data_IF_153803782702
#
_entry.id   IF_153803782702
#
_cell.length_a   1.000
_cell.length_b   1.000
_cell.length_c   1.000
_cell.angle_alpha   90.00
_cell.angle_beta   90.00
_cell.angle_gamma   90.00
#
_symmetry.space_group_name_H-M   'P 1'
#
loop_
_entity.id
_entity.type
_entity.pdbx_description
1 polymer ?
#
# COMPACT_ATOMS: atom_id res chain seq x y z
N UNK A 1 -10.64 25.45 -4.09
CA UNK A 1 -10.06 25.28 -2.53
C UNK A 1 -9.56 26.61 -1.96
N UNK A 2 -10.11 26.50 -0.51
CA UNK A 2 -9.80 27.77 -0.35
C UNK A 2 -8.34 27.37 0.96
N UNK A 3 -7.84 28.57 0.70
CA UNK A 3 -6.37 28.79 1.99
C UNK A 3 -6.77 28.62 3.49
N UNK A 4 -6.53 27.09 3.87
CA UNK A 4 -6.85 27.76 5.49
C UNK A 4 -5.75 28.31 5.93
N UNK A 5 -5.89 29.38 6.33
CA UNK A 5 -5.01 30.57 7.11
C UNK A 5 -5.15 29.62 8.73
N UNK A 6 -4.46 29.37 9.08
CA UNK A 6 -4.17 28.61 10.53
C UNK A 6 -3.85 29.89 11.53
N UNK A 7 -4.94 30.47 12.36
CA UNK A 7 -4.72 31.16 13.35
C UNK A 7 -3.94 30.59 14.66
N UNK A 8 -3.77 31.25 15.84
CA UNK A 8 -3.24 30.93 16.81
C UNK A 8 -3.73 30.11 17.65
N UNK A 9 -5.53 30.60 17.79
CA UNK A 9 -5.97 29.62 18.20
C UNK A 9 -6.15 28.54 17.57
N UNK A 10 -6.22 28.14 16.67
CA UNK A 10 -6.62 27.02 15.86
C UNK A 10 -5.29 25.99 15.74
N UNK A 11 -3.99 26.71 15.98
CA UNK A 11 -2.82 25.71 16.48
C UNK A 11 -2.81 25.32 18.01
N UNK A 12 -3.76 26.06 18.65
CA UNK A 12 -3.64 26.29 19.78
C UNK A 12 -4.61 24.44 20.37
N UNK A 13 -5.62 24.36 19.61
CA UNK A 13 -6.88 23.80 19.36
C UNK A 13 -6.11 22.32 18.78
N UNK A 14 -4.88 22.37 17.84
CA UNK A 14 -4.32 21.13 17.00
C UNK A 14 -3.14 21.25 18.33
N UNK A 15 -2.41 21.39 18.92
CA UNK A 15 -1.36 21.08 19.79
C UNK A 15 -2.30 20.52 21.49
N UNK A 16 -3.18 20.93 21.67
CA UNK A 16 -4.12 19.86 22.68
C UNK A 16 -4.60 18.55 22.07
N UNK A 17 -4.89 18.89 20.96
CA UNK A 17 -5.62 17.44 20.10
C UNK A 17 -4.67 16.45 19.91
N UNK A 18 -3.22 17.24 19.58
CA UNK A 18 -2.03 16.01 19.52
C UNK A 18 -1.59 15.69 21.13
N UNK A 19 -1.97 16.11 21.96
CA UNK A 19 -1.37 16.13 23.14
C UNK A 19 -2.59 15.05 23.70
N UNK A 20 -3.61 14.94 23.50
CA UNK A 20 -4.91 13.99 24.13
C UNK A 20 -5.25 14.63 25.05
N UNK A 21 -5.24 16.39 25.32
CA UNK A 21 -6.06 16.84 25.97
C UNK A 21 -7.00 17.71 25.63
N UNK A 22 -7.56 18.06 24.68
CA UNK A 22 -8.61 18.77 23.73
C UNK A 22 -9.93 17.74 24.81
N UNK A 23 -10.90 18.60 24.48
CA UNK A 23 -11.98 18.45 25.09
C UNK A 23 -13.05 17.77 24.16
N UNK A 24 -14.01 17.14 24.22
CA UNK A 24 -14.84 16.13 23.19
C UNK A 24 -15.25 17.52 22.38
N UNK A 25 -15.39 18.02 22.65
CA UNK A 25 -15.99 19.13 20.93
C UNK A 25 -14.78 20.22 20.22
N UNK A 26 -13.68 20.26 20.86
CA UNK A 26 -12.50 20.38 20.03
C UNK A 26 -11.76 19.34 19.27
N UNK A 27 -12.14 18.02 19.61
CA UNK A 27 -11.79 16.75 19.29
C UNK A 27 -12.59 16.29 17.93
N UNK A 28 -14.01 16.47 18.02
CA UNK A 28 -15.02 16.40 16.70
C UNK A 28 -14.62 16.95 16.19
N UNK A 29 -14.65 18.57 16.14
CA UNK A 29 -14.17 19.57 15.47
C UNK A 29 -13.17 19.57 14.36
N UNK A 30 -11.92 18.97 14.80
CA UNK A 30 -10.69 18.53 14.46
C UNK A 30 -10.58 17.38 13.43
N UNK A 31 -11.54 16.52 14.20
CA UNK A 31 -12.12 15.46 13.24
C UNK A 31 -12.73 15.41 12.03
N UNK A 32 -13.77 16.40 12.33
CA UNK A 32 -14.21 16.43 11.01
C UNK A 32 -13.71 17.55 10.32
N UNK A 33 -12.66 18.74 10.79
CA UNK A 33 -12.07 19.08 9.35
C UNK A 33 -10.83 18.48 8.97
N UNK A 34 -10.41 17.45 9.94
CA UNK A 34 -9.52 16.55 8.96
C UNK A 34 -9.61 15.72 8.10
N UNK A 35 -11.37 15.22 8.07
CA UNK A 35 -12.05 14.33 7.26
C UNK A 35 -12.42 14.77 5.77
N UNK A 36 -12.58 16.26 6.01
CA UNK A 36 -11.97 17.17 4.77
C UNK A 36 -11.45 17.60 3.89
N UNK A 37 -10.06 16.27 4.21
CA UNK A 37 -8.53 16.96 3.81
C UNK A 37 -7.73 17.73 3.94
N UNK A 38 -7.88 19.08 4.42
CA UNK A 38 -7.05 20.40 4.68
C UNK A 38 -5.61 19.61 5.00
N UNK A 39 -4.93 19.78 3.78
CA UNK A 39 -3.51 19.34 4.00
C UNK A 39 -2.93 20.32 5.13
N UNK A 40 -2.90 21.92 5.21
CA UNK A 40 -2.44 22.55 6.14
C UNK A 40 -2.47 22.42 7.65
N UNK A 41 -3.92 21.84 7.80
CA UNK A 41 -4.18 21.15 9.35
C UNK A 41 -3.24 19.70 9.67
N UNK A 42 -3.39 19.21 8.21
CA UNK A 42 -3.01 17.98 8.69
C UNK A 42 -1.61 17.99 8.99
N UNK A 43 -0.84 18.63 8.10
CA UNK A 43 0.61 18.93 7.74
C UNK A 43 1.12 19.29 9.43
N UNK A 44 0.46 20.91 9.90
CA UNK A 44 0.63 21.25 11.34
C UNK A 44 0.53 20.27 12.78
N UNK A 45 -0.56 19.04 12.20
CA UNK A 45 -0.65 18.32 13.47
C UNK A 45 0.58 17.40 12.92
N UNK A 46 0.66 17.04 12.47
CA UNK A 46 2.36 15.96 12.05
C UNK A 46 3.37 16.59 12.72
N UNK A 47 3.60 18.38 12.45
CA UNK A 47 4.66 18.77 12.89
C UNK A 47 4.77 18.53 14.12
N UNK A 48 3.80 19.07 14.82
CA UNK A 48 3.12 18.92 16.43
C UNK A 48 3.72 17.74 17.26
N UNK A 49 3.35 16.58 16.72
CA UNK A 49 3.32 15.51 16.56
C UNK A 49 4.92 14.88 16.86
N UNK A 50 5.35 15.17 15.45
CA UNK A 50 6.84 14.95 15.57
C UNK A 50 7.78 15.70 16.72
N UNK A 51 7.27 17.08 17.42
CA UNK A 51 7.66 17.63 17.98
C UNK A 51 7.89 17.28 19.65
N UNK A 52 6.14 16.41 19.71
CA UNK A 52 5.87 15.67 21.15
C UNK A 52 6.74 14.29 20.87
N UNK A 53 6.95 13.81 19.84
CA UNK A 53 7.93 12.33 19.63
C UNK A 53 9.12 12.48 20.14
N UNK A 54 9.73 13.90 20.22
CA UNK A 54 11.49 14.20 20.02
C UNK A 54 11.14 14.75 21.98
N UNK A 55 10.55 15.25 22.20
CA UNK A 55 10.49 15.81 23.74
C UNK A 55 10.33 14.71 24.31
N UNK A 56 9.58 13.11 24.12
CA UNK A 56 9.51 12.03 24.93
C UNK A 56 10.36 11.24 24.70
N UNK A 57 11.58 11.19 23.80
CA UNK A 57 12.83 10.42 23.81
C UNK A 57 13.66 11.08 24.35
N UNK A 58 13.73 12.43 24.91
CA UNK A 58 14.66 13.25 25.39
C UNK A 58 14.16 12.64 27.18
N UNK A 59 12.80 12.38 27.54
CA UNK A 59 12.43 11.40 28.91
C UNK A 59 13.78 10.21 29.25
N UNK A 60 14.32 9.96 30.31
CA UNK A 60 14.81 9.04 31.09
C UNK A 60 13.87 7.95 30.73
N UNK A 61 14.66 7.16 30.28
CA UNK A 61 14.12 5.52 29.64
C UNK A 61 13.88 4.86 30.88
N UNK A 62 12.57 4.82 31.19
CA UNK A 62 12.46 3.54 32.43
C UNK A 62 11.97 2.13 31.96
N UNK A 63 12.08 1.30 32.76
CA UNK A 63 12.20 -0.53 32.83
C UNK A 63 10.15 -0.21 32.86
N UNK A 64 10.04 -0.77 31.43
CA UNK A 64 8.49 -1.40 32.06
C UNK A 64 8.63 -2.26 32.73
N UNK A 65 6.83 -2.45 33.61
CA UNK A 65 6.91 -4.16 34.33
C UNK A 65 7.50 -5.11 33.74
N UNK A 66 7.76 -6.20 34.08
CA UNK A 66 8.28 -7.20 33.80
C UNK A 66 6.93 -8.25 32.75
N UNK A 67 5.70 -7.93 33.22
CA UNK A 67 4.46 -8.34 32.26
C UNK A 67 3.74 -7.99 31.00
N UNK A 68 4.41 -6.65 31.13
CA UNK A 68 3.97 -5.50 29.38
C UNK A 68 4.86 -6.49 28.43
N UNK A 69 5.77 -7.23 28.44
CA UNK A 69 6.55 -7.56 27.33
C UNK A 69 5.38 -8.80 26.73
N UNK A 70 4.89 -9.70 27.72
CA UNK A 70 3.74 -10.64 27.82
C UNK A 70 2.78 -10.35 27.42
N UNK A 71 2.18 -9.22 28.19
CA UNK A 71 0.86 -8.90 27.83
C UNK A 71 1.01 -8.03 26.37
N UNK A 72 1.94 -7.43 26.17
CA UNK A 72 2.42 -7.13 24.29
C UNK A 72 1.89 -8.19 23.54
N UNK A 73 2.89 -9.21 23.50
CA UNK A 73 3.31 -10.62 22.86
C UNK A 73 1.54 -11.32 22.65
N UNK A 74 0.53 -11.37 23.69
CA UNK A 74 0.20 -12.03 23.59
C UNK A 74 -1.40 -11.14 22.88
N UNK A 75 -1.38 -9.83 23.24
CA UNK A 75 -1.96 -8.84 22.49
C UNK A 75 -1.45 -9.07 20.76
N UNK A 76 -0.39 -9.25 21.11
CA UNK A 76 -0.11 -9.05 19.69
C UNK A 76 0.16 -10.42 18.67
N UNK A 77 -0.35 -11.29 18.86
CA UNK A 77 -0.52 -12.52 18.60
C UNK A 77 -1.76 -12.82 18.01
N UNK A 78 -1.72 -13.34 16.69
CA UNK A 78 -3.17 -13.72 16.58
C UNK A 78 -3.68 -14.54 17.15
N UNK A 79 -4.84 -13.95 17.18
CA UNK A 79 -6.00 -14.51 17.86
C UNK A 79 -6.60 -15.86 16.60
N UNK A 80 -5.52 -16.81 17.14
CA UNK A 80 -6.60 -18.12 15.87
C UNK A 80 -7.96 -18.04 16.19
N UNK A 81 -8.36 -17.73 14.92
CA UNK A 81 -10.13 -18.00 14.73
C UNK A 81 -10.03 -19.36 14.78
N UNK A 82 -11.26 -19.51 15.26
CA UNK A 82 -11.55 -21.15 15.96
C UNK A 82 -11.73 -22.23 14.30
N UNK A 83 -11.46 -20.88 13.29
CA UNK A 83 -11.61 -22.47 11.84
C UNK A 83 -9.88 -22.33 11.40
N UNK A 84 -8.99 -21.68 11.94
CA UNK A 84 -7.79 -21.85 11.19
C UNK A 84 -7.33 -20.94 9.92
N UNK A 85 -8.36 -19.63 9.76
CA UNK A 85 -8.04 -19.16 8.63
C UNK A 85 -7.60 -18.24 9.30
N UNK A 86 -5.96 -17.91 8.71
CA UNK A 86 -5.53 -17.11 9.24
C UNK A 86 -5.65 -15.77 8.46
N UNK A 87 -6.18 -14.63 9.04
CA UNK A 87 -6.69 -13.29 8.84
C UNK A 87 -5.70 -12.21 8.57
N UNK A 88 -3.98 -12.77 8.43
CA UNK A 88 -3.03 -12.30 8.05
C UNK A 88 -2.34 -13.15 7.33
N UNK A 89 -1.22 -12.88 6.28
CA UNK A 89 -0.39 -13.59 5.91
C UNK A 89 0.52 -13.97 6.76
N UNK A 90 1.03 -15.07 7.41
CA UNK A 90 2.02 -15.44 7.99
C UNK A 90 3.34 -15.04 7.03
N UNK A 91 4.24 -13.82 7.24
CA UNK A 91 5.30 -13.47 6.94
C UNK A 91 6.21 -14.46 8.63
N UNK A 92 7.07 -15.43 7.53
CA UNK A 92 7.87 -16.02 8.66
C UNK A 92 8.91 -15.13 9.28
N UNK A 93 9.43 -14.94 10.24
CA UNK A 93 10.11 -14.16 10.92
C UNK A 93 11.59 -13.43 10.18
N UNK A 94 12.01 -14.98 9.49
CA UNK A 94 13.06 -15.37 8.81
C UNK A 94 12.50 -15.49 7.49
N UNK A 95 13.23 -14.67 6.71
CA UNK A 95 12.99 -15.36 5.14
C UNK A 95 14.43 -16.14 4.19
N UNK A 96 14.80 -16.68 5.19
CA UNK A 96 16.15 -17.69 5.63
C UNK A 96 15.54 -19.12 4.60
N UNK A 97 15.15 -19.29 3.17
CA UNK A 97 14.86 -20.63 3.11
C UNK A 97 14.72 -21.89 3.44
N UNK A 98 13.62 -21.76 3.66
CA UNK A 98 13.02 -23.45 4.05
C UNK A 98 12.45 -23.46 3.12
N UNK A 99 11.74 -24.70 2.55
CA UNK A 99 10.70 -25.21 1.92
C UNK A 99 9.98 -24.54 1.88
N UNK A 100 9.07 -23.81 2.73
CA UNK A 100 8.29 -22.94 2.97
C UNK A 100 8.30 -21.24 2.49
N UNK A 101 9.16 -21.42 2.40
CA UNK A 101 9.62 -19.81 2.08
C UNK A 101 10.44 -19.58 0.82
N UNK A 102 9.79 -18.10 -0.19
CA UNK A 102 10.75 -17.90 -1.45
C UNK A 102 11.21 -16.82 -0.82
N UNK A 103 12.66 -16.35 -1.34
CA UNK A 103 12.91 -15.09 -0.91
C UNK A 103 13.81 -14.53 -2.15
N UNK A 104 13.61 -13.51 -3.07
CA UNK A 104 13.99 -12.96 -4.27
C UNK A 104 14.63 -11.79 -3.95
N UNK A 105 15.97 -11.25 -3.92
CA UNK A 105 16.54 -10.37 -3.44
C UNK A 105 16.29 -9.63 -4.90
N UNK A 106 16.33 -8.28 -4.72
CA UNK A 106 16.00 -6.91 -5.53
C UNK A 106 17.40 -7.29 -6.50
N UNK A 107 17.19 -7.21 -8.06
CA UNK A 107 17.83 -7.49 -8.80
C UNK A 107 17.19 -6.95 -10.17
N UNK A 108 17.50 -5.68 -10.85
CA UNK A 108 17.13 -5.25 -12.19
C UNK A 108 17.35 -5.70 -12.83
N UNK A 109 18.27 -6.69 -13.04
CA UNK A 109 18.45 -8.16 -14.66
C UNK A 109 17.76 -8.33 -14.39
N UNK A 110 17.25 -9.29 -13.39
CA UNK A 110 16.03 -9.82 -13.37
C UNK A 110 14.71 -10.21 -14.43
N UNK A 111 14.34 -8.73 -14.95
CA UNK A 111 13.53 -8.44 -15.90
C UNK A 111 14.01 -9.18 -17.04
N UNK A 112 12.66 -9.96 -17.57
CA UNK A 112 12.89 -10.22 -19.21
C UNK A 112 11.83 -9.60 -20.06
N UNK A 113 12.33 -9.33 -21.17
CA UNK A 113 11.49 -8.62 -22.14
C UNK A 113 10.39 -9.98 -22.69
N UNK A 114 9.06 -9.09 -22.53
CA UNK A 114 7.86 -10.30 -23.39
C UNK A 114 7.52 -10.44 -24.41
N UNK A 115 6.47 -10.56 -25.14
CA UNK A 115 5.99 -10.51 -26.23
C UNK A 115 6.02 -9.25 -26.84
N UNK A 116 5.01 -8.43 -25.93
CA UNK A 116 5.12 -6.89 -26.05
C UNK A 116 5.94 -5.66 -25.84
N UNK A 117 6.38 -5.13 -26.82
CA UNK A 117 8.04 -4.41 -27.24
C UNK A 117 7.65 -3.38 -26.14
N UNK A 118 8.66 -2.88 -25.18
CA UNK A 118 8.44 -2.24 -24.37
C UNK A 118 7.83 -2.48 -22.96
N UNK A 119 7.38 -4.38 -22.87
CA UNK A 119 7.02 -4.58 -21.53
C UNK A 119 8.03 -5.32 -21.26
N UNK A 120 8.51 -5.58 -19.87
CA UNK A 120 9.14 -6.19 -19.17
C UNK A 120 8.65 -7.01 -17.97
N UNK A 121 8.79 -8.26 -17.58
CA UNK A 121 8.27 -8.92 -16.72
C UNK A 121 8.95 -9.70 -15.83
N UNK A 122 9.41 -9.32 -14.55
CA UNK A 122 9.69 -10.47 -13.08
C UNK A 122 9.13 -10.66 -12.67
N UNK A 123 8.99 -12.12 -12.93
CA UNK A 123 8.49 -13.17 -11.88
C UNK A 123 8.85 -13.18 -10.24
N UNK A 124 8.04 -13.08 -9.66
CA UNK A 124 8.29 -13.45 -8.18
C UNK A 124 7.90 -14.71 -7.37
N UNK A 125 6.16 -15.06 -8.21
CA UNK A 125 6.13 -16.45 -7.24
C UNK A 125 5.04 -17.20 -8.76
N UNK A 126 4.74 -18.09 -8.71
CA UNK A 126 3.91 -18.89 -9.42
C UNK A 126 3.01 -20.15 -8.93
N UNK A 127 1.95 -19.70 -8.19
CA UNK A 127 1.07 -20.88 -7.62
C UNK A 127 -0.14 -21.62 -8.58
N UNK A 128 0.38 -22.80 -9.12
CA UNK A 128 -0.05 -22.80 -10.38
C UNK A 128 -1.64 -23.90 -9.48
N UNK A 129 -1.92 -24.29 -8.28
CA UNK A 129 -2.70 -24.43 -7.70
C UNK A 129 -3.95 -23.69 -8.07
N UNK A 130 -3.92 -22.52 -7.48
CA UNK A 130 -4.45 -21.30 -7.75
C UNK A 130 -4.86 -20.59 -8.89
N UNK A 131 -3.94 -20.74 -9.79
CA UNK A 131 -3.74 -19.89 -10.98
C UNK A 131 -3.75 -18.50 -10.94
N UNK A 132 -2.66 -18.43 -9.96
CA UNK A 132 -2.11 -16.50 -9.68
C UNK A 132 -0.86 -17.25 -9.91
N UNK A 133 0.13 -15.76 -10.53
CA UNK A 133 1.14 -15.02 -10.82
C UNK A 133 1.52 -14.05 -10.14
N UNK A 134 2.56 -13.97 -9.14
CA UNK A 134 2.93 -12.45 -8.68
C UNK A 134 4.09 -12.04 -9.87
N UNK A 135 3.72 -11.05 -9.88
CA UNK A 135 5.44 -10.68 -11.00
C UNK A 135 5.24 -8.70 -10.81
N UNK A 136 6.37 -8.55 -11.36
CA UNK A 136 6.83 -7.22 -11.08
C UNK A 136 6.96 -7.32 -12.67
N UNK A 137 6.34 -5.74 -13.14
CA UNK A 137 5.81 -5.49 -14.37
C UNK A 137 6.36 -4.01 -14.77
N UNK A 138 6.67 -3.89 -15.32
CA UNK A 138 7.57 -2.32 -16.02
C UNK A 138 7.49 -2.04 -17.89
N UNK A 139 6.88 -1.23 -17.84
CA UNK A 139 6.81 -0.77 -18.81
C UNK A 139 7.36 0.46 -19.94
N UNK A 140 7.77 0.11 -20.62
CA UNK A 140 8.67 1.72 -21.35
C UNK A 140 7.88 2.63 -20.99
N UNK A 141 8.06 4.02 -21.36
CA UNK A 141 7.31 5.93 -21.91
C UNK A 141 6.71 4.93 -23.21
N UNK A 142 5.12 5.35 -23.73
CA UNK A 142 4.62 5.45 -24.85
C UNK A 142 4.07 3.74 -24.57
N UNK A 143 4.73 2.86 -23.53
CA UNK A 143 3.80 1.21 -24.26
C UNK A 143 2.58 1.13 -23.91
N UNK A 144 2.10 0.32 -24.65
CA UNK A 144 0.36 -0.27 -24.38
C UNK A 144 0.51 -1.67 -24.20
N UNK A 145 -0.26 -1.94 -23.38
CA UNK A 145 -1.03 -3.61 -23.08
C UNK A 145 -2.19 -3.85 -24.06
N UNK A 146 -2.35 -4.55 -24.50
CA UNK A 146 -4.07 -4.63 -25.32
C UNK A 146 -4.61 -5.11 -24.80
N UNK A 147 -6.11 -5.44 -25.08
CA UNK A 147 -6.89 -5.53 -24.58
C UNK A 147 -7.17 -6.79 -24.12
N UNK A 148 -7.71 -7.28 -23.42
CA UNK A 148 -7.78 -8.43 -22.47
C UNK A 148 -8.81 -8.95 -21.16
N UNK A 149 -9.53 -10.16 -20.92
CA UNK A 149 -9.89 -10.84 -20.50
C UNK A 149 -9.17 -11.79 -19.29
N UNK A 150 -9.71 -11.26 -18.26
CA UNK A 150 -9.27 -11.87 -16.64
C UNK A 150 -9.36 -13.17 -16.11
N UNK A 151 -8.76 -14.83 -16.71
CA UNK A 151 -8.59 -15.72 -15.99
C UNK A 151 -9.09 -16.07 -14.72
N UNK A 152 -8.50 -15.19 -14.02
CA UNK A 152 -8.89 -15.13 -12.54
C UNK A 152 -8.86 -13.43 -11.89
N UNK A 153 -8.87 -13.72 -10.81
CA UNK A 153 -8.85 -12.24 -10.36
C UNK A 153 -7.29 -11.68 -10.61
N UNK A 154 -7.77 -10.59 -10.97
CA UNK A 154 -6.72 -9.56 -11.02
C UNK A 154 -5.90 -8.18 -10.07
N UNK A 155 -5.06 -8.15 -9.72
CA UNK A 155 -4.66 -7.08 -8.52
C UNK A 155 -3.33 -5.98 -9.11
N UNK A 156 -3.68 -4.99 -9.31
CA UNK A 156 -2.69 -3.99 -9.66
C UNK A 156 -2.15 -3.32 -8.59
N UNK A 157 -0.94 -3.36 -8.35
CA UNK A 157 -0.60 -1.64 -7.47
C UNK A 157 0.57 -1.18 -7.98
N UNK A 158 0.35 0.23 -8.86
CA UNK A 158 1.64 1.04 -9.12
C UNK A 158 2.67 1.18 -8.22
N UNK A 159 3.81 0.63 -8.80
CA UNK A 159 4.55 0.76 -7.51
C UNK A 159 5.59 2.44 -7.56
N UNK A 160 5.65 3.00 -9.64
CA UNK A 160 5.52 4.31 -9.67
C UNK A 160 5.38 4.63 -10.95
N UNK A 161 5.28 5.51 -11.71
CA UNK A 161 4.74 6.41 -13.17
C UNK A 161 3.10 6.24 -13.20
N UNK A 162 2.98 6.00 -14.00
CA UNK A 162 1.34 6.04 -14.81
C UNK A 162 1.19 5.10 -15.13
N UNK A 163 0.05 4.55 -15.26
CA UNK A 163 -0.82 3.42 -15.84
C UNK A 163 -2.27 3.85 -16.23
N UNK A 164 -2.71 4.00 -17.53
CA UNK A 164 -3.70 4.73 -18.00
C UNK A 164 -4.99 3.39 -18.11
N UNK A 165 -6.42 3.29 -18.20
CA UNK A 165 -7.13 2.25 -18.49
C UNK A 165 -7.94 3.04 -19.46
N UNK A 166 -8.10 2.45 -20.36
CA UNK A 166 -9.11 3.02 -21.78
C UNK A 166 -8.67 4.55 -21.47
N UNK A 167 -9.86 5.41 -21.75
CA UNK A 167 -10.23 6.69 -22.00
C UNK A 167 -10.00 7.32 -20.33
N UNK A 168 -9.83 6.46 -19.44
CA UNK A 168 -11.04 7.04 -18.27
C UNK A 168 -10.13 7.38 -16.91
N UNK A 169 -9.28 6.35 -16.95
CA UNK A 169 -8.75 6.55 -15.36
C UNK A 169 -7.39 5.90 -15.33
N UNK A 170 -6.41 7.23 -15.25
CA UNK A 170 -5.08 6.98 -14.90
C UNK A 170 -4.78 6.44 -13.46
N UNK A 171 -4.24 5.72 -13.42
CA UNK A 171 -3.37 5.39 -11.48
C UNK A 171 -2.01 6.02 -11.66
N UNK A 172 -1.73 6.53 -10.62
CA UNK A 172 -0.21 7.05 -10.41
C UNK A 172 0.18 5.98 -9.18
N UNK A 173 1.28 6.39 -8.81
CA UNK A 173 2.25 5.41 -7.49
C UNK A 173 1.96 5.31 -6.60
N UNK A 174 1.10 4.11 -5.65
CA UNK A 174 0.10 4.18 -4.93
C UNK A 174 -1.36 3.53 -4.94
N UNK A 175 -1.56 3.52 -6.27
CA UNK A 175 -2.61 3.17 -6.19
C UNK A 175 -3.03 1.83 -6.56
N UNK A 176 -4.22 1.41 -6.16
CA UNK A 176 -4.72 0.32 -6.53
C UNK A 176 -6.10 -0.04 -7.04
N UNK A 177 -5.96 -1.40 -8.01
CA UNK A 177 -6.95 -1.63 -8.97
C UNK A 177 -6.85 -3.17 -8.67
N UNK A 178 -8.31 -3.93 -8.53
CA UNK A 178 -8.64 -4.76 -8.53
C UNK A 178 -10.13 -5.60 -9.55
N UNK A 179 -9.45 -6.40 -10.17
CA UNK A 179 -10.53 -6.73 -11.42
C UNK A 179 -11.11 -8.41 -10.82
N UNK A 180 -12.14 -8.71 -11.18
CA UNK A 180 -13.02 -9.77 -10.94
C UNK A 180 -13.04 -10.63 -11.96
N UNK A 181 -12.83 -11.96 -11.73
CA UNK A 181 -12.81 -13.16 -12.72
C UNK A 181 -13.38 -12.49 -14.08
N UNK A 182 -13.01 -13.38 -15.15
CA UNK A 182 -14.17 -13.26 -16.19
C UNK A 182 -13.97 -11.61 -16.85
N UNK A 183 -13.83 -10.52 -15.83
CA UNK A 183 -14.25 -9.27 -16.40
C UNK A 183 -12.97 -8.70 -17.65
N UNK A 184 -12.95 -7.77 -18.37
CA UNK A 184 -12.08 -7.18 -19.25
C UNK A 184 -11.69 -5.79 -19.04
N UNK A 185 -10.52 -5.80 -19.42
CA UNK A 185 -9.70 -4.34 -19.26
C UNK A 185 -9.81 -3.73 -21.08
N UNK A 186 -9.93 -2.78 -21.42
CA UNK A 186 -9.58 -1.73 -22.50
C UNK A 186 -7.93 -1.92 -22.51
N UNK A 187 -7.45 -1.18 -24.04
CA UNK A 187 -6.01 -1.11 -23.60
C UNK A 187 -5.55 -0.30 -22.43
N UNK A 188 -4.60 -0.76 -21.91
CA UNK A 188 -3.96 0.06 -20.98
C UNK A 188 -2.59 0.69 -21.61
N UNK A 189 -2.20 1.74 -21.43
CA UNK A 189 -1.16 2.68 -21.89
C UNK A 189 -0.65 3.35 -20.38
N UNK A 190 0.84 3.76 -20.90
CA UNK A 190 1.45 4.74 -20.06
C UNK A 190 2.07 5.83 -20.46
N UNK A 191 2.31 6.55 -19.99
CA UNK A 191 2.44 7.80 -20.95
C UNK A 191 3.95 8.16 -20.66
N UNK A 192 4.68 8.15 -19.23
CA UNK A 192 5.84 8.43 -19.03
C UNK A 192 6.92 6.69 -18.38
N UNK A 193 5.78 5.89 -18.42
CA UNK A 193 6.73 4.68 -17.90
C UNK A 193 6.04 4.60 -16.31
N UNK A 194 6.06 2.98 -16.43
CA UNK A 194 5.49 2.86 -15.20
C UNK A 194 6.26 1.33 -14.66
N UNK A 195 6.16 0.63 -13.68
CA UNK A 195 6.53 0.24 -12.46
C UNK A 195 5.56 -0.51 -11.97
N UNK A 196 4.65 -2.07 -11.89
CA UNK A 196 3.41 -2.40 -11.32
C UNK A 196 3.57 -3.88 -10.28
N UNK A 197 3.58 -3.99 -9.65
CA UNK A 197 3.16 -5.20 -9.16
C UNK A 197 1.73 -5.97 -9.17
N UNK A 198 1.82 -6.90 -9.80
CA UNK A 198 0.74 -7.59 -10.28
C UNK A 198 0.24 -8.77 -9.68
N UNK A 199 -0.78 -9.04 -9.48
CA UNK A 199 -1.20 -10.67 -8.99
C UNK A 199 -2.56 -10.93 -10.14
N UNK A 200 -1.84 -11.71 -11.08
CA UNK A 200 -2.86 -12.18 -12.02
C UNK A 200 -2.70 -13.59 -12.21
N UNK A 201 -4.21 -13.96 -13.20
CA UNK A 201 -3.75 -15.05 -14.12
C UNK A 201 -2.67 -15.69 -15.14
N UNK A 202 -2.54 -16.94 -15.17
CA UNK A 202 -1.49 -17.36 -16.19
C UNK A 202 -2.50 -17.53 -17.27
N UNK A 203 -3.74 -17.40 -17.45
CA UNK A 203 -4.80 -17.82 -18.69
C UNK A 203 -5.43 -16.73 -19.29
N UNK A 204 -5.01 -15.62 -19.01
CA UNK A 204 -5.66 -13.89 -19.24
C UNK A 204 -5.47 -13.97 -21.17
N UNK A 205 -6.40 -13.91 -21.43
CA UNK A 205 -6.99 -13.74 -23.21
C UNK A 205 -6.84 -12.60 -23.31
N UNK A 206 -6.02 -12.35 -24.66
CA UNK A 206 -5.75 -10.76 -25.39
C UNK A 206 -6.76 -11.10 -26.41
N UNK A 207 -7.67 -9.84 -26.13
CA UNK A 207 -8.77 -9.83 -27.23
C UNK A 207 -8.40 -8.61 -28.70
N UNK A 208 -9.06 -9.34 -29.48
CA UNK A 208 -8.37 -9.10 -30.85
C UNK A 208 -9.12 -7.57 -31.44
#
# INVERSE_FOLDING_TARGET
MGTHEIDDAWRDKIAQYALGTSGPEIAHELDAHLAESCVVCAEELRAVRASLAALALSARPVAPPPNVFEKLMAYARPKASADGVQTWKKWPADFAANDDSVLLRGDPSAFQPTAIPGIEARRLFVDTTRDVITMLVRMASGTSYPPHRHGNVEECYVLSGDLTVGEGVTMHSGDYQRMEKDSEHPTQWTKDGCTLLLLSSRHDVLLA
#
